data_IF_621767436081
#
_entry.id   IF_621767436081
#
_cell.length_a   1.000
_cell.length_b   1.000
_cell.length_c   1.000
_cell.angle_alpha   90.00
_cell.angle_beta   90.00
_cell.angle_gamma   90.00
#
_symmetry.space_group_name_H-M   'P 1'
#
loop_
_entity.id
_entity.type
_entity.pdbx_description
1 polymer ?
#
# COMPACT_ATOMS: atom_id res chain seq x y z
N UNK A 1 14.71 -32.29 -27.60
CA UNK A 1 13.35 -32.58 -27.19
C UNK A 1 14.01 -32.29 -25.98
N UNK A 2 14.91 -31.58 -25.09
CA UNK A 2 15.23 -31.28 -24.11
C UNK A 2 14.87 -29.72 -23.69
N UNK A 3 14.76 -28.74 -24.81
CA UNK A 3 14.75 -27.33 -24.28
C UNK A 3 13.11 -26.92 -23.81
N UNK A 4 12.25 -27.62 -24.13
CA UNK A 4 10.52 -27.97 -23.49
C UNK A 4 10.61 -28.10 -22.37
N UNK A 5 10.88 -29.12 -21.91
CA UNK A 5 11.37 -29.38 -20.44
C UNK A 5 11.51 -28.29 -19.25
N UNK A 6 12.74 -27.89 -19.77
CA UNK A 6 13.36 -26.45 -18.90
C UNK A 6 12.91 -25.65 -18.81
N UNK A 7 11.95 -24.99 -20.15
CA UNK A 7 11.19 -23.86 -20.55
C UNK A 7 9.98 -23.93 -19.39
N UNK A 8 9.23 -25.53 -19.75
CA UNK A 8 8.10 -25.64 -18.66
C UNK A 8 8.51 -25.70 -16.92
N UNK A 9 9.68 -26.32 -16.75
CA UNK A 9 9.78 -25.82 -15.49
C UNK A 9 10.22 -24.81 -15.15
N UNK A 10 10.76 -23.77 -16.01
CA UNK A 10 10.85 -21.87 -15.57
C UNK A 10 9.71 -21.94 -15.37
N UNK A 11 8.89 -22.04 -16.22
CA UNK A 11 7.63 -21.28 -16.25
C UNK A 11 6.86 -21.85 -15.20
N UNK A 12 6.47 -23.24 -14.41
CA UNK A 12 6.01 -23.71 -13.04
C UNK A 12 6.64 -23.02 -12.48
N UNK A 13 7.91 -22.60 -12.31
CA UNK A 13 8.24 -22.29 -11.12
C UNK A 13 8.09 -21.01 -10.91
N UNK A 14 8.33 -20.24 -11.86
CA UNK A 14 7.48 -18.76 -12.29
C UNK A 14 5.94 -18.55 -11.21
N UNK A 15 5.23 -19.40 -11.75
CA UNK A 15 3.86 -19.60 -11.63
C UNK A 15 3.49 -19.71 -9.79
N UNK A 16 4.75 -20.51 -9.43
CA UNK A 16 4.75 -20.94 -8.34
C UNK A 16 4.95 -20.05 -6.99
N UNK A 17 5.91 -19.48 -7.79
CA UNK A 17 6.71 -17.69 -6.93
C UNK A 17 5.68 -16.32 -7.26
N UNK A 18 5.04 -16.50 -7.76
CA UNK A 18 3.74 -15.32 -8.65
C UNK A 18 2.72 -15.92 -7.77
N UNK A 19 2.10 -16.65 -7.91
CA UNK A 19 1.34 -17.52 -6.64
C UNK A 19 1.41 -17.20 -4.99
N UNK A 20 2.94 -17.57 -5.12
CA UNK A 20 3.36 -17.31 -3.13
C UNK A 20 3.76 -15.95 -3.06
N UNK A 21 3.45 -14.75 -4.09
CA UNK A 21 3.51 -13.18 -3.81
C UNK A 21 4.75 -13.28 -3.78
N UNK A 22 6.02 -13.77 -3.95
CA UNK A 22 7.72 -13.68 -3.86
C UNK A 22 8.03 -13.17 -4.94
N UNK A 23 7.53 -13.19 -6.36
CA UNK A 23 7.81 -12.74 -7.87
C UNK A 23 7.63 -11.16 -7.43
N UNK A 24 6.57 -10.69 -6.90
CA UNK A 24 6.07 -9.69 -6.44
C UNK A 24 6.84 -8.26 -5.81
N UNK A 25 7.27 -9.29 -4.46
CA UNK A 25 7.74 -8.78 -3.55
C UNK A 25 9.69 -8.66 -4.34
N UNK A 26 10.06 -9.35 -5.09
CA UNK A 26 11.29 -9.36 -5.58
C UNK A 26 11.40 -7.88 -6.34
N UNK A 27 10.35 -7.80 -7.05
CA UNK A 27 9.62 -6.96 -8.61
C UNK A 27 9.68 -5.55 -8.03
N UNK A 28 8.96 -5.40 -6.58
CA UNK A 28 8.58 -4.23 -6.26
C UNK A 28 10.31 -3.68 -5.38
N UNK A 29 10.63 -4.73 -4.54
CA UNK A 29 12.12 -4.18 -4.22
C UNK A 29 12.92 -3.47 -5.33
N UNK A 30 13.21 -4.50 -6.13
CA UNK A 30 14.08 -4.32 -7.74
C UNK A 30 13.13 -2.86 -8.40
N UNK A 31 12.15 -2.55 -8.63
CA UNK A 31 11.32 -1.01 -8.68
C UNK A 31 11.64 -0.11 -8.00
N UNK A 32 12.20 -0.34 -6.39
CA UNK A 32 12.20 0.24 -5.21
C UNK A 32 13.61 1.01 -5.41
N UNK A 33 14.46 -0.07 -5.71
CA UNK A 33 16.09 -0.05 -5.95
C UNK A 33 16.19 0.56 -7.31
N UNK A 34 15.80 0.79 -8.08
CA UNK A 34 16.15 1.28 -9.67
C UNK A 34 14.92 2.73 -9.57
N UNK A 35 14.19 3.10 -8.81
CA UNK A 35 13.77 4.15 -8.13
C UNK A 35 14.57 4.89 -7.66
N UNK A 36 15.07 4.59 -6.22
CA UNK A 36 16.22 4.95 -5.53
C UNK A 36 18.04 5.58 -6.30
N UNK A 37 18.03 5.19 -7.09
CA UNK A 37 19.20 4.79 -8.17
C UNK A 37 19.38 5.76 -9.34
N UNK A 38 17.84 5.87 -10.02
CA UNK A 38 17.65 7.08 -10.86
C UNK A 38 17.34 8.35 -10.32
N UNK A 39 16.72 8.41 -9.16
CA UNK A 39 17.02 9.60 -7.89
C UNK A 39 18.11 10.23 -7.71
N UNK A 40 19.12 10.86 -8.79
CA UNK A 40 20.15 11.92 -8.63
C UNK A 40 19.52 12.82 -8.13
N UNK A 41 19.86 12.98 -6.22
CA UNK A 41 20.13 14.70 -5.99
C UNK A 41 19.05 15.55 -6.07
N UNK A 42 18.34 15.88 -6.30
CA UNK A 42 17.59 16.79 -6.67
C UNK A 42 15.75 16.84 -6.75
N UNK A 43 15.19 15.61 -5.44
CA UNK A 43 13.45 16.06 -5.01
C UNK A 43 13.82 15.45 -3.73
N UNK A 44 14.20 16.35 -2.87
CA UNK A 44 13.78 16.73 -1.45
C UNK A 44 12.61 16.29 -1.49
N UNK A 45 12.09 15.02 -1.05
CA UNK A 45 10.74 14.63 -1.53
C UNK A 45 9.73 15.00 -0.55
N UNK A 46 8.86 16.37 -0.76
CA UNK A 46 8.74 16.97 0.33
C UNK A 46 7.58 16.31 1.49
N UNK A 47 7.61 16.13 2.33
CA UNK A 47 6.95 15.23 3.31
C UNK A 47 5.66 15.88 2.88
N UNK A 48 4.14 14.47 2.56
CA UNK A 48 3.30 14.90 2.04
C UNK A 48 2.77 16.10 3.07
N UNK A 49 1.81 16.98 2.79
CA UNK A 49 0.83 17.51 3.44
C UNK A 49 0.02 17.44 4.42
N UNK A 50 -0.44 17.68 5.31
CA UNK A 50 -1.14 17.09 6.46
C UNK A 50 -2.16 15.96 5.53
N UNK A 51 -2.79 17.08 4.70
CA UNK A 51 -4.09 15.78 4.30
C UNK A 51 -3.80 14.79 3.50
N UNK A 52 -2.95 15.11 2.72
CA UNK A 52 -2.45 14.24 1.82
C UNK A 52 -2.21 12.80 2.88
N UNK A 53 -1.09 13.30 3.82
CA UNK A 53 -0.41 12.25 5.04
C UNK A 53 -1.83 11.56 5.35
N UNK A 54 -2.62 12.09 5.83
CA UNK A 54 -4.08 11.39 6.79
C UNK A 54 -4.58 10.42 5.50
N UNK A 55 -4.70 11.10 3.94
CA UNK A 55 -5.41 9.96 3.14
C UNK A 55 -4.56 8.79 2.97
N UNK A 56 -3.32 8.88 2.72
CA UNK A 56 -2.53 8.13 2.74
C UNK A 56 -2.02 7.12 3.74
N UNK A 57 -2.78 7.40 4.36
CA UNK A 57 -2.55 6.47 6.14
C UNK A 57 -4.14 5.53 5.67
N UNK A 58 -4.57 6.53 5.72
CA UNK A 58 -6.45 5.77 5.11
C UNK A 58 -6.53 4.26 4.50
N UNK A 59 -5.63 5.24 3.02
CA UNK A 59 -5.14 4.80 2.26
C UNK A 59 -4.24 2.31 2.06
N UNK A 60 -3.53 3.18 3.12
CA UNK A 60 -2.22 2.05 4.15
C UNK A 60 -3.15 1.58 4.68
N UNK A 61 -3.73 1.76 4.63
CA UNK A 61 -4.79 1.02 6.05
C UNK A 61 -5.30 -0.13 5.44
N UNK A 62 -6.44 0.52 4.68
CA UNK A 62 -7.31 -0.50 3.59
C UNK A 62 -5.84 -1.46 2.69
N UNK A 63 -5.31 -1.05 2.04
CA UNK A 63 -4.40 -1.89 1.33
C UNK A 63 -3.67 -3.05 2.81
N UNK A 64 -3.60 -2.73 3.70
CA UNK A 64 -2.99 -3.94 4.80
C UNK A 64 -3.61 -4.61 5.14
N UNK A 65 -5.29 -3.58 5.23
CA UNK A 65 -6.53 -5.21 5.60
C UNK A 65 -7.10 -6.13 4.42
N UNK A 66 -6.43 -5.65 3.46
CA UNK A 66 -7.33 -6.29 2.08
C UNK A 66 -5.55 -7.13 1.49
N UNK A 67 -4.53 -7.25 2.84
CA UNK A 67 -2.91 -8.12 2.05
C UNK A 67 -2.67 -7.18 0.98
N UNK A 68 -2.42 -6.40 0.64
CA UNK A 68 -1.92 -5.87 -0.59
C UNK A 68 -0.71 -5.45 0.10
N UNK A 69 -0.36 -6.22 0.90
CA UNK A 69 0.95 -5.54 1.68
C UNK A 69 2.25 -4.84 0.51
N UNK A 70 2.76 -5.36 -0.64
CA UNK A 70 3.39 -4.94 -1.54
C UNK A 70 3.43 -3.40 -2.12
N UNK A 71 1.54 -3.40 -2.44
CA UNK A 71 1.43 -2.40 -2.89
C UNK A 71 1.38 -1.14 -1.40
N UNK A 72 1.16 -1.16 -0.60
CA UNK A 72 1.58 -0.50 0.55
C UNK A 72 2.58 0.07 1.30
N UNK A 73 3.41 -0.48 1.19
CA UNK A 73 5.42 -0.43 1.23
C UNK A 73 5.74 0.54 0.02
N UNK A 74 4.75 0.36 -1.25
CA UNK A 74 5.01 1.17 -2.53
C UNK A 74 4.96 2.78 -2.79
N UNK A 75 3.99 2.43 -1.83
CA UNK A 75 3.13 4.02 -1.16
C UNK A 75 3.92 4.65 -0.09
N UNK A 76 4.08 3.83 0.74
CA UNK A 76 4.78 4.93 1.73
C UNK A 76 6.38 5.21 1.28
N UNK A 77 7.04 4.66 0.24
CA UNK A 77 8.43 4.74 -0.35
C UNK A 77 8.27 5.77 -1.08
N UNK A 78 6.86 5.86 -1.91
CA UNK A 78 6.67 6.56 -3.36
C UNK A 78 5.70 8.15 -2.54
N UNK A 79 5.67 8.16 -1.68
CA UNK A 79 4.81 8.94 -0.89
C UNK A 79 5.82 10.23 0.07
N UNK A 80 7.00 9.12 0.55
CA UNK A 80 7.74 9.72 1.52
C UNK A 80 7.37 9.68 2.81
N UNK A 81 6.08 9.13 3.51
CA UNK A 81 5.87 9.04 4.84
C UNK A 81 6.77 7.35 4.98
N UNK A 82 7.97 8.16 5.24
CA UNK A 82 9.13 6.74 5.66
C UNK A 82 9.33 7.02 7.67
N UNK A 83 8.16 8.09 7.59
CA UNK A 83 8.08 8.39 9.37
C UNK A 83 7.50 7.24 10.33
N UNK A 84 6.67 7.49 11.26
CA UNK A 84 6.60 6.95 12.48
C UNK A 84 4.27 6.96 11.55
N UNK A 85 3.94 5.64 11.41
CA UNK A 85 2.34 5.69 11.14
C UNK A 85 1.39 6.94 12.15
N UNK A 86 0.45 7.27 11.23
CA UNK A 86 0.10 7.69 12.23
C UNK A 86 -1.12 7.50 13.14
N UNK A 87 -1.11 7.51 14.80
CA UNK A 87 -2.23 6.83 15.52
C UNK A 87 -3.65 6.72 14.87
N UNK A 88 -4.46 5.71 14.87
CA UNK A 88 -5.70 5.81 14.02
C UNK A 88 -6.65 7.26 15.23
N UNK A 89 -6.45 7.20 16.50
CA UNK A 89 -6.70 8.29 17.25
C UNK A 89 -6.61 9.74 16.91
N UNK A 90 -5.57 10.14 16.27
CA UNK A 90 -5.18 11.56 15.56
C UNK A 90 -6.28 11.21 14.32
N UNK A 91 -6.43 10.29 13.40
CA UNK A 91 -6.74 10.07 12.39
C UNK A 91 -8.01 9.82 12.76
N UNK A 92 -8.90 9.85 13.71
CA UNK A 92 -10.44 10.22 13.56
C UNK A 92 -10.55 10.79 14.46
N UNK A 93 -9.94 11.78 15.38
CA UNK A 93 -9.89 13.20 15.39
C UNK A 93 -9.74 14.56 14.57
N UNK A 94 -9.05 13.86 13.64
CA UNK A 94 -8.95 14.68 12.50
C UNK A 94 -9.73 14.71 11.19
N UNK A 95 -10.59 13.40 11.12
CA UNK A 95 -11.55 12.91 10.01
C UNK A 95 -13.11 13.68 10.99
N UNK A 96 -13.01 13.69 12.27
CA UNK A 96 -14.30 13.96 12.96
C UNK A 96 -15.37 12.61 13.64
N UNK A 97 -14.61 11.53 13.34
CA UNK A 97 -15.06 10.34 13.25
C UNK A 97 -15.22 9.09 14.66
N UNK A 98 -15.83 8.80 15.30
CA UNK A 98 -16.28 8.11 16.29
C UNK A 98 -15.47 6.86 15.84
N UNK A 99 -14.35 6.36 16.44
CA UNK A 99 -14.23 4.84 16.03
C UNK A 99 -15.17 3.51 16.61
N UNK A 100 -16.10 3.60 15.64
CA UNK A 100 -16.99 2.39 16.01
C UNK A 100 -16.61 0.74 15.50
N UNK A 101 -15.51 1.13 14.77
CA UNK A 101 -15.28 0.13 13.98
C UNK A 101 -14.08 -1.10 13.62
N UNK A 102 -13.74 -1.56 14.94
CA UNK A 102 -12.91 -2.42 16.11
C UNK A 102 -12.59 -3.46 14.81
N UNK A 103 -11.23 -3.15 14.36
CA UNK A 103 -11.12 -3.88 12.98
C UNK A 103 -11.35 -4.10 11.80
N UNK A 104 -11.63 -2.72 11.61
CA UNK A 104 -12.08 -2.60 10.19
C UNK A 104 -11.12 -1.61 9.21
N UNK A 105 -11.12 -0.99 8.63
CA UNK A 105 -10.11 0.39 8.11
C UNK A 105 -11.35 1.25 7.93
N UNK A 106 -10.86 2.63 8.41
CA UNK A 106 -11.97 3.69 8.41
C UNK A 106 -12.06 4.58 7.11
N UNK A 107 -12.03 3.51 6.11
CA UNK A 107 -12.58 3.83 4.43
C UNK A 107 -13.73 3.32 4.38
N UNK A 108 -13.48 2.60 5.07
CA UNK A 108 -15.23 1.04 5.60
C UNK A 108 -16.25 2.00 5.81
N UNK A 109 -15.72 2.93 7.10
CA UNK A 109 -16.69 3.90 8.15
C UNK A 109 -16.76 4.64 7.44
N UNK A 110 -15.72 5.67 7.02
CA UNK A 110 -16.43 6.55 6.25
C UNK A 110 -17.58 6.46 4.58
N UNK A 111 -17.07 5.17 4.29
CA UNK A 111 -19.00 4.81 3.07
C UNK A 111 -19.70 4.80 3.49
N UNK A 112 -19.73 3.69 4.45
CA UNK A 112 -21.23 3.61 5.61
C UNK A 112 -21.59 5.05 5.96
N UNK A 113 -21.02 5.81 6.34
CA UNK A 113 -21.29 7.29 6.84
C UNK A 113 -22.04 7.78 5.67
N UNK A 114 -21.34 8.31 4.39
CA UNK A 114 -21.77 8.76 3.27
C UNK A 114 -23.31 8.48 2.78
N UNK A 115 -23.12 6.50 2.57
CA UNK A 115 -24.43 6.22 2.00
C UNK A 115 -25.41 6.57 3.00
N UNK A 116 -25.49 6.58 4.61
CA UNK A 116 -26.17 6.81 5.05
C UNK A 116 -26.87 8.26 5.49
N UNK A 117 -26.09 9.28 4.67
CA UNK A 117 -26.34 10.46 4.93
C UNK A 117 -27.11 10.68 3.54
N UNK A 118 -26.67 9.51 1.83
CA UNK A 118 -27.56 9.95 0.57
C UNK A 118 -29.03 9.25 0.92
N UNK A 119 -29.31 8.89 1.94
CA UNK A 119 -30.57 7.57 2.03
C UNK A 119 -31.48 9.32 3.16
N UNK A 120 -31.15 9.69 3.33
CA UNK A 120 -31.42 11.00 4.40
C UNK A 120 -32.15 12.00 3.81
#
# INVERSE_FOLDING_TARGET
METANIDDLKTAVRGILENKGILNEVKTKLRGEIFKSLQDESDDKQPPNKENAIINELIIEYLEFNNYRNTASLLKTESGQTGPQLPRSLLCEELNIIDETANIPLLYGLIAYLQKQSRS
#
